data_IF_410797094525
#
_entry.id   IF_410797094525
#
_cell.length_a   1.000
_cell.length_b   1.000
_cell.length_c   1.000
_cell.angle_alpha   90.00
_cell.angle_beta   90.00
_cell.angle_gamma   90.00
#
_symmetry.space_group_name_H-M   'P 1'
#
loop_
_entity.id
_entity.type
_entity.pdbx_description
1 polymer ?
#
# COMPACT_ATOMS: atom_id res chain seq x y z
N UNK A 1 -26.98 12.63 5.21
CA UNK A 1 -26.20 11.44 4.52
C UNK A 1 -27.07 10.04 4.75
N UNK A 2 -27.00 9.59 3.76
CA UNK A 2 -27.95 8.10 3.44
C UNK A 2 -27.05 6.98 4.41
N UNK A 3 -27.36 6.54 5.59
CA UNK A 3 -26.90 5.38 6.23
C UNK A 3 -27.46 4.78 4.78
N UNK A 4 -26.17 4.13 4.65
CA UNK A 4 -26.24 2.21 3.83
C UNK A 4 -26.54 1.18 4.65
N UNK A 5 -27.54 0.16 4.22
CA UNK A 5 -27.53 -0.59 4.95
C UNK A 5 -26.81 -1.98 4.56
N UNK A 6 -25.83 -2.05 5.36
CA UNK A 6 -24.78 -2.87 4.76
C UNK A 6 -25.10 -3.99 5.70
N UNK A 7 -24.86 -4.96 4.90
CA UNK A 7 -24.72 -6.51 5.72
C UNK A 7 -23.22 -7.27 5.93
N UNK A 8 -21.98 -7.08 5.79
CA UNK A 8 -21.14 -7.37 5.70
C UNK A 8 -19.80 -7.41 6.81
N UNK A 9 -20.36 -5.40 7.27
CA UNK A 9 -19.38 -4.95 7.69
C UNK A 9 -19.85 -3.80 8.58
N UNK A 10 -19.42 -3.40 9.71
CA UNK A 10 -20.32 -2.16 10.92
C UNK A 10 -19.41 -1.09 10.54
N UNK A 11 -18.15 -0.97 9.57
CA UNK A 11 -17.41 0.04 8.90
C UNK A 11 -18.48 0.90 7.96
N UNK A 12 -18.90 1.91 8.79
CA UNK A 12 -19.10 3.18 7.63
C UNK A 12 -18.15 4.05 6.33
N UNK A 13 -17.09 3.10 6.07
CA UNK A 13 -16.37 3.77 5.38
C UNK A 13 -17.12 3.75 3.82
N UNK A 14 -17.48 4.50 3.93
CA UNK A 14 -18.51 5.07 2.54
C UNK A 14 -17.53 4.97 1.38
N UNK A 15 -16.47 5.01 1.48
CA UNK A 15 -15.56 5.24 -0.23
C UNK A 15 -15.20 4.25 -1.12
N UNK A 16 -16.08 3.17 -0.77
CA UNK A 16 -15.83 1.62 -1.75
C UNK A 16 -17.02 1.52 -2.87
N UNK A 17 -16.78 1.98 -3.46
CA UNK A 17 -17.41 1.90 -5.24
C UNK A 17 -17.84 0.81 -5.32
N UNK A 18 -16.98 -0.16 -4.46
CA UNK A 18 -17.54 -2.04 -5.07
C UNK A 18 -18.34 -2.62 -4.40
N UNK A 19 -19.37 -2.97 -4.51
CA UNK A 19 -20.51 -3.61 -3.70
C UNK A 19 -21.82 -4.26 -4.81
N UNK A 20 -21.65 -5.56 -3.89
CA UNK A 20 -23.17 -6.11 -4.72
C UNK A 20 -24.41 -6.33 -3.82
N UNK A 21 -25.15 -6.23 -4.10
CA UNK A 21 -27.30 -5.78 -4.01
C UNK A 21 -27.31 -7.88 -3.66
N UNK A 22 -27.69 -8.26 -2.70
CA UNK A 22 -28.74 -9.00 -2.55
C UNK A 22 -30.20 -9.14 -2.67
N UNK A 23 -30.66 -9.93 -3.87
CA UNK A 23 -31.64 -9.97 -4.53
C UNK A 23 -32.96 -9.96 -3.50
N UNK A 24 -32.32 -10.73 -2.32
CA UNK A 24 -33.34 -11.08 -1.48
C UNK A 24 -33.76 -10.44 0.17
N UNK A 25 -32.54 -9.22 0.52
CA UNK A 25 -32.44 -8.89 1.70
C UNK A 25 -32.27 -7.64 1.66
N UNK A 26 -31.81 -6.99 -0.30
CA UNK A 26 -31.53 -5.48 -0.12
C UNK A 26 -30.17 -5.08 0.81
N UNK A 27 -29.78 -6.00 1.04
CA UNK A 27 -28.42 -5.24 2.07
C UNK A 27 -27.24 -5.67 0.77
N UNK A 28 -25.68 -4.04 1.03
CA UNK A 28 -25.13 -4.41 0.61
C UNK A 28 -24.02 -5.12 0.92
N UNK A 29 -22.98 -5.59 -0.07
CA UNK A 29 -21.81 -6.74 0.43
C UNK A 29 -20.53 -5.90 -0.32
N UNK A 30 -19.56 -5.36 0.10
CA UNK A 30 -18.34 -5.46 -0.15
C UNK A 30 -17.73 -6.65 -1.11
N UNK A 31 -16.97 -6.69 -2.81
CA UNK A 31 -16.63 -7.59 -3.05
C UNK A 31 -14.97 -8.16 -1.95
N UNK A 32 -14.29 -7.17 -1.75
CA UNK A 32 -13.55 -8.05 -0.49
C UNK A 32 -13.89 -8.51 0.61
N UNK A 33 -15.01 -7.98 1.22
CA UNK A 33 -16.21 -8.93 2.35
C UNK A 33 -16.03 -10.36 2.18
N UNK A 34 -16.61 -10.16 0.60
CA UNK A 34 -17.51 -11.87 -0.13
C UNK A 34 -16.69 -12.54 -0.78
N UNK A 35 -15.10 -11.67 -1.17
CA UNK A 35 -13.86 -12.16 -1.85
C UNK A 35 -14.37 -12.67 -3.21
N UNK A 36 -15.28 -11.53 -3.89
CA UNK A 36 -16.35 -11.72 -5.17
C UNK A 36 -14.45 -10.69 -5.97
N UNK A 37 -14.13 -11.32 -6.98
CA UNK A 37 -13.21 -10.76 -8.14
C UNK A 37 -13.92 -10.23 -9.40
N UNK A 38 -13.60 -8.95 -9.29
CA UNK A 38 -14.33 -8.42 -10.73
C UNK A 38 -14.31 -8.80 -11.70
N UNK A 39 -13.50 -9.66 -11.72
CA UNK A 39 -13.26 -10.56 -13.25
C UNK A 39 -14.88 -11.28 -13.56
N UNK A 40 -15.70 -11.88 -12.14
CA UNK A 40 -16.55 -12.38 -12.06
C UNK A 40 -18.36 -12.32 -12.27
N UNK A 41 -18.20 -10.42 -12.47
CA UNK A 41 -18.96 -9.42 -12.34
C UNK A 41 -19.69 -9.59 -13.44
N UNK A 42 -20.88 -10.45 -13.61
CA UNK A 42 -21.35 -10.59 -15.00
C UNK A 42 -23.32 -9.61 -14.54
N UNK A 43 -23.73 -8.73 -15.72
CA UNK A 43 -25.10 -8.50 -15.36
C UNK A 43 -26.03 -9.97 -15.09
N UNK A 44 -25.73 -10.82 -15.21
CA UNK A 44 -26.47 -11.85 -15.03
C UNK A 44 -26.24 -12.46 -13.47
N UNK A 45 -24.55 -12.70 -12.78
CA UNK A 45 -24.84 -12.57 -11.70
C UNK A 45 -25.27 -11.07 -10.86
N UNK A 46 -25.20 -9.90 -11.54
CA UNK A 46 -25.83 -9.09 -10.51
C UNK A 46 -27.35 -9.47 -10.29
N UNK A 47 -27.78 -10.13 -11.43
CA UNK A 47 -29.67 -10.08 -11.19
C UNK A 47 -29.87 -11.50 -10.36
N UNK A 48 -29.04 -12.30 -10.16
CA UNK A 48 -29.36 -13.58 -9.01
C UNK A 48 -28.86 -13.39 -8.07
N UNK A 49 -27.45 -13.00 -7.47
CA UNK A 49 -26.46 -13.03 -6.76
C UNK A 49 -27.66 -12.83 -5.27
N UNK A 50 -27.78 -13.80 -4.66
CA UNK A 50 -28.23 -14.25 -3.16
C UNK A 50 -26.93 -14.10 -2.46
N UNK A 51 -27.39 -13.54 -1.07
CA UNK A 51 -26.01 -13.44 0.07
C UNK A 51 -26.02 -15.07 0.11
N UNK A 52 -24.66 -15.61 1.58
CA UNK A 52 -25.08 -16.64 2.15
C UNK A 52 -25.84 -17.19 2.80
N UNK A 53 -26.30 -15.90 3.89
CA UNK A 53 -27.59 -16.05 4.88
C UNK A 53 -28.93 -16.18 3.89
N UNK A 54 -29.45 -15.84 3.05
CA UNK A 54 -30.60 -15.85 2.02
C UNK A 54 -30.48 -16.89 1.17
N UNK A 55 -29.13 -18.13 1.25
CA UNK A 55 -29.49 -18.95 0.88
C UNK A 55 -29.39 -20.21 1.14
N UNK A 56 -28.66 -20.27 2.33
CA UNK A 56 -28.90 -21.54 3.44
C UNK A 56 -30.34 -21.49 3.97
N UNK A 57 -31.23 -20.42 3.69
CA UNK A 57 -32.41 -20.23 4.24
C UNK A 57 -33.47 -20.89 2.91
N UNK A 58 -33.02 -21.66 1.92
CA UNK A 58 -33.93 -21.86 0.81
C UNK A 58 -34.03 -24.11 1.38
N UNK A 59 -35.47 -24.43 1.29
CA UNK A 59 -35.62 -25.25 1.26
C UNK A 59 -35.22 -26.43 0.30
N UNK A 60 -34.04 -27.42 0.55
CA UNK A 60 -33.77 -28.45 -0.33
C UNK A 60 -34.70 -28.77 -1.09
N UNK A 61 -35.02 -28.32 -2.11
CA UNK A 61 -35.49 -29.04 -3.30
C UNK A 61 -35.29 -30.68 -3.28
N UNK A 62 -35.88 -31.59 -3.09
CA UNK A 62 -35.91 -33.20 -3.10
C UNK A 62 -35.14 -33.11 -4.50
N UNK A 63 -33.98 -34.16 -4.44
CA UNK A 63 -33.92 -35.11 -5.81
C UNK A 63 -34.31 -35.59 -6.32
N UNK A 64 -34.63 -35.57 -7.64
CA UNK A 64 -35.72 -36.31 -8.25
C UNK A 64 -35.04 -37.82 -9.13
N UNK A 65 -34.25 -38.19 -8.38
CA UNK A 65 -33.67 -39.53 -8.85
C UNK A 65 -34.29 -40.95 -8.87
N UNK A 66 -34.62 -41.33 -9.68
CA UNK A 66 -35.69 -42.37 -9.45
C UNK A 66 -34.51 -43.84 -9.65
N UNK A 67 -34.10 -43.89 -8.90
CA UNK A 67 -33.17 -45.20 -9.32
C UNK A 67 -34.11 -46.08 -7.63
N UNK A 68 -34.72 -47.61 -8.36
CA UNK A 68 -34.86 -48.82 -7.24
C UNK A 68 -34.09 -49.16 -6.67
N UNK A 69 -34.11 -48.97 -5.58
CA UNK A 69 -33.45 -50.19 -4.57
C UNK A 69 -33.98 -51.72 -4.10
N UNK A 70 -33.43 -52.47 -5.01
CA UNK A 70 -33.75 -53.16 -5.03
C UNK A 70 -33.10 -54.98 -3.77
N UNK A 71 -33.88 -55.04 -2.74
CA UNK A 71 -33.55 -55.62 -1.44
C UNK A 71 -33.73 -57.23 -1.81
N UNK A 72 -32.41 -57.98 -2.02
CA UNK A 72 -32.51 -59.41 -2.48
C UNK A 72 -32.02 -59.75 -1.15
N UNK A 73 -32.70 -60.46 -0.14
CA UNK A 73 -32.40 -61.17 0.92
C UNK A 73 -32.74 -62.74 0.13
N UNK A 74 -31.58 -63.68 0.20
CA UNK A 74 -31.54 -64.96 -0.43
C UNK A 74 -30.96 -65.78 1.00
N UNK A 75 -32.12 -66.08 2.07
CA UNK A 75 -31.87 -67.09 2.92
C UNK A 75 -31.58 -68.73 2.00
N UNK A 76 -30.54 -69.05 1.74
CA UNK A 76 -30.20 -70.16 1.15
C UNK A 76 -30.61 -71.21 2.35
N UNK A 77 -32.02 -72.34 2.01
CA UNK A 77 -31.60 -73.14 2.94
C UNK A 77 -30.71 -74.58 2.70
N UNK A 78 -30.78 -75.43 3.76
CA UNK A 78 -29.75 -76.31 3.93
C UNK A 78 -29.30 -76.98 2.57
N UNK A 79 -28.44 -77.27 1.90
CA UNK A 79 -28.07 -78.29 0.92
C UNK A 79 -27.98 -79.29 0.89
N UNK A 80 -28.66 -80.24 0.17
CA UNK A 80 -28.67 -81.94 0.33
C UNK A 80 -27.67 -82.37 -0.90
N UNK A 81 -26.78 -82.93 -0.20
CA UNK A 81 -25.86 -83.82 -1.20
C UNK A 81 -26.56 -84.20 -1.98
N UNK A 82 -25.66 -84.62 -3.32
CA UNK A 82 -26.01 -84.95 -4.14
C UNK A 82 -25.70 -86.54 -4.40
N UNK A 83 -26.46 -87.36 -4.97
CA UNK A 83 -26.00 -88.63 -4.65
C UNK A 83 -25.13 -88.86 -6.40
N UNK A 84 -24.18 -89.19 -6.43
CA UNK A 84 -23.25 -89.36 -7.35
C UNK A 84 -21.66 -88.68 -7.42
N UNK A 85 -21.03 -88.32 -6.14
CA UNK A 85 -20.11 -87.80 -6.15
C UNK A 85 -18.92 -88.89 -5.53
N UNK A 86 -17.60 -89.18 -6.48
CA UNK A 86 -16.68 -90.26 -6.02
C UNK A 86 -16.21 -89.69 -5.19
N UNK A 87 -16.16 -91.44 -4.20
CA UNK A 87 -15.56 -91.14 -3.15
C UNK A 87 -13.77 -91.44 -3.30
N UNK A 88 -13.13 -90.92 -2.65
CA UNK A 88 -11.84 -89.98 -2.40
C UNK A 88 -11.03 -90.76 -1.57
N UNK A 89 -10.79 -92.11 -2.03
CA UNK A 89 -9.61 -92.59 -1.30
C UNK A 89 -8.94 -91.67 -0.03
N UNK A 90 -8.58 -91.56 1.10
CA UNK A 90 -7.86 -90.71 2.34
C UNK A 90 -6.47 -91.43 2.26
N UNK A 91 -5.59 -91.46 1.21
CA UNK A 91 -4.40 -91.65 1.25
C UNK A 91 -3.68 -90.60 1.33
N UNK A 92 -3.34 -89.99 3.08
CA UNK A 92 -2.37 -89.15 3.65
C UNK A 92 -1.88 -87.88 2.46
N UNK A 93 -2.72 -86.75 2.69
CA UNK A 93 -1.98 -85.35 2.81
C UNK A 93 -2.27 -84.91 4.35
N UNK A 94 -1.37 -85.33 5.15
CA UNK A 94 -1.96 -84.91 6.78
C UNK A 94 -1.07 -83.80 6.74
N UNK A 95 -1.76 -82.60 6.22
CA UNK A 95 -0.94 -81.16 6.47
C UNK A 95 -1.85 -80.47 7.91
N UNK A 96 -0.88 -80.44 8.93
CA UNK A 96 -1.34 -80.40 9.94
C UNK A 96 -2.25 -79.13 10.06
N UNK A 97 -3.10 -78.26 11.12
CA UNK A 97 -3.93 -77.36 10.54
C UNK A 97 -3.01 -76.18 11.29
N UNK A 98 -2.04 -76.75 11.91
CA UNK A 98 -0.94 -76.05 12.68
C UNK A 98 0.34 -75.63 11.50
N UNK A 99 0.15 -76.30 10.48
CA UNK A 99 1.15 -76.00 9.54
C UNK A 99 1.17 -75.05 8.31
N UNK A 100 -0.64 -75.16 8.42
CA UNK A 100 -1.12 -74.42 7.18
C UNK A 100 -1.87 -72.58 8.14
N UNK A 101 -1.44 -72.96 9.62
CA UNK A 101 -1.85 -71.78 10.30
C UNK A 101 -0.12 -70.95 10.45
N UNK A 102 1.00 -71.60 10.65
CA UNK A 102 2.42 -71.38 10.90
C UNK A 102 2.53 -70.38 8.72
N UNK A 103 2.33 -71.05 7.92
CA UNK A 103 2.30 -70.74 6.27
C UNK A 103 1.29 -69.16 6.67
N UNK A 104 0.75 -69.19 6.66
CA UNK A 104 -0.21 -68.11 6.36
C UNK A 104 0.26 -67.25 7.70
N UNK A 105 0.44 -67.32 9.22
CA UNK A 105 1.19 -66.35 9.78
C UNK A 105 2.44 -65.37 9.10
N UNK A 106 3.87 -66.58 8.82
CA UNK A 106 4.64 -65.65 8.05
C UNK A 106 4.53 -65.30 7.17
N UNK A 107 3.53 -65.38 6.16
CA UNK A 107 3.26 -64.94 5.03
C UNK A 107 2.22 -63.40 5.56
N UNK A 108 1.84 -63.20 6.37
CA UNK A 108 1.19 -62.08 7.16
C UNK A 108 1.84 -61.55 7.20
N UNK A 109 2.53 -61.93 8.53
CA UNK A 109 3.68 -61.11 9.02
C UNK A 109 4.54 -60.42 7.67
N UNK A 110 5.46 -61.44 6.98
CA UNK A 110 6.13 -60.72 5.93
C UNK A 110 5.81 -59.41 5.02
N UNK A 111 4.22 -59.76 4.75
CA UNK A 111 3.44 -59.13 4.10
C UNK A 111 3.12 -57.60 4.61
N UNK A 112 2.74 -58.13 5.57
CA UNK A 112 2.41 -56.71 6.92
C UNK A 112 3.93 -55.78 7.69
N UNK A 113 4.98 -56.49 7.20
CA UNK A 113 6.46 -55.81 7.41
C UNK A 113 6.37 -54.83 5.96
N UNK A 114 6.21 -55.81 5.17
CA UNK A 114 6.41 -55.43 3.76
C UNK A 114 5.68 -53.84 3.29
N UNK A 115 4.35 -53.70 3.70
CA UNK A 115 3.46 -52.67 3.74
C UNK A 115 3.77 -51.59 4.69
N UNK A 116 3.99 -52.04 5.80
CA UNK A 116 4.81 -51.37 6.93
C UNK A 116 6.37 -49.96 6.64
N UNK A 117 7.02 -51.01 5.84
CA UNK A 117 8.35 -50.54 4.81
C UNK A 117 8.09 -49.59 3.75
N UNK A 118 7.25 -49.85 3.22
CA UNK A 118 6.96 -48.95 1.80
C UNK A 118 6.10 -47.97 2.30
N UNK A 119 5.05 -48.34 3.42
CA UNK A 119 4.24 -47.22 4.23
C UNK A 119 5.49 -46.06 4.76
N UNK A 120 6.58 -46.66 5.55
CA UNK A 120 7.54 -45.65 6.29
C UNK A 120 8.13 -44.88 5.47
N UNK A 121 8.57 -45.54 3.74
CA UNK A 121 9.36 -45.06 3.13
C UNK A 121 9.01 -44.07 2.17
N UNK A 122 7.54 -44.45 2.12
CA UNK A 122 6.95 -43.15 1.08
C UNK A 122 6.18 -41.78 2.04
N UNK A 123 6.64 -41.98 3.67
CA UNK A 123 6.21 -40.96 4.31
C UNK A 123 6.98 -39.99 4.20
N UNK A 124 8.32 -40.93 4.46
CA UNK A 124 9.68 -39.96 4.52
C UNK A 124 10.17 -39.29 3.78
N UNK A 125 9.54 -40.16 2.28
CA UNK A 125 9.83 -39.66 0.80
C UNK A 125 8.84 -38.35 0.54
N UNK A 126 7.70 -38.67 1.01
CA UNK A 126 6.93 -37.40 0.71
C UNK A 126 7.29 -36.29 2.04
N UNK A 127 7.15 -36.21 3.32
CA UNK A 127 7.86 -35.17 3.82
C UNK A 127 9.32 -34.54 3.31
N UNK A 128 10.11 -35.32 2.99
CA UNK A 128 11.57 -34.88 2.71
C UNK A 128 11.30 -34.21 1.37
N UNK A 129 10.08 -34.23 0.63
CA UNK A 129 9.84 -33.90 -0.87
C UNK A 129 9.38 -32.76 -0.47
N UNK A 130 8.41 -32.24 0.36
CA UNK A 130 7.58 -31.30 0.59
C UNK A 130 8.29 -30.05 1.96
N UNK A 131 9.22 -30.67 2.88
CA UNK A 131 9.53 -29.90 4.10
C UNK A 131 11.10 -29.61 3.54
N UNK A 132 11.67 -29.93 2.84
CA UNK A 132 13.02 -29.66 1.87
C UNK A 132 12.80 -27.94 1.16
N UNK A 133 12.02 -28.04 -0.08
CA UNK A 133 11.54 -26.75 -0.44
C UNK A 133 11.37 -25.81 0.45
N UNK A 134 10.10 -25.73 1.52
CA UNK A 134 9.47 -24.76 2.50
C UNK A 134 10.89 -24.46 3.56
N UNK A 135 12.13 -25.20 3.95
CA UNK A 135 13.48 -24.74 4.19
C UNK A 135 13.95 -24.03 3.03
N UNK A 136 14.06 -24.31 2.04
CA UNK A 136 14.64 -23.55 1.01
C UNK A 136 14.16 -22.10 0.78
N UNK A 137 12.78 -22.38 0.57
CA UNK A 137 12.23 -20.70 0.55
C UNK A 137 12.16 -19.66 2.07
N UNK A 138 12.11 -20.37 3.28
CA UNK A 138 12.55 -19.57 4.21
C UNK A 138 13.82 -19.21 4.44
N UNK A 139 14.79 -20.09 4.08
CA UNK A 139 16.25 -19.62 4.12
C UNK A 139 15.77 -17.96 3.20
N UNK A 140 15.90 -18.28 1.87
CA UNK A 140 15.59 -17.11 0.96
C UNK A 140 14.82 -16.02 1.61
N UNK A 141 13.61 -16.03 2.10
CA UNK A 141 12.95 -14.93 3.02
C UNK A 141 13.63 -14.48 4.20
N UNK A 142 14.38 -15.35 4.80
CA UNK A 142 15.60 -14.67 5.78
C UNK A 142 16.69 -13.67 5.25
N UNK A 143 16.90 -14.02 4.18
CA UNK A 143 18.38 -13.71 3.58
C UNK A 143 17.33 -11.68 3.24
N UNK A 144 16.14 -12.10 2.48
CA UNK A 144 15.70 -11.31 1.60
C UNK A 144 15.44 -10.45 2.94
N UNK A 145 14.74 -10.41 4.03
CA UNK A 145 14.20 -9.43 5.27
C UNK A 145 15.95 -8.94 5.43
N UNK A 146 16.74 -9.73 6.09
CA UNK A 146 18.18 -9.48 6.58
C UNK A 146 18.66 -8.17 5.48
N UNK A 147 18.32 -8.19 4.00
CA UNK A 147 18.86 -7.11 2.70
C UNK A 147 17.88 -6.23 3.07
N UNK A 148 16.55 -6.13 3.36
CA UNK A 148 15.65 -5.41 3.22
C UNK A 148 16.26 -4.05 4.76
N UNK A 149 16.55 -5.28 6.10
CA UNK A 149 16.66 -4.71 7.54
C UNK A 149 17.77 -3.23 7.17
N UNK A 150 18.93 -3.74 6.27
CA UNK A 150 20.36 -3.46 5.40
C UNK A 150 19.46 -1.80 5.44
N UNK A 151 19.41 -1.99 3.56
CA UNK A 151 18.61 -1.23 3.25
C UNK A 151 17.84 0.08 4.09
N UNK A 152 16.73 -0.33 5.01
CA UNK A 152 16.22 0.09 5.89
C UNK A 152 16.95 1.08 6.81
N UNK A 153 17.44 0.82 7.36
CA UNK A 153 19.01 1.02 8.01
C UNK A 153 19.85 2.42 7.56
N UNK A 154 19.99 1.82 6.63
CA UNK A 154 20.42 2.53 5.56
C UNK A 154 19.74 4.29 5.10
N UNK A 155 18.71 4.38 4.75
CA UNK A 155 17.55 4.89 4.08
C UNK A 155 17.76 5.36 5.17
N UNK A 156 17.58 5.17 6.76
CA UNK A 156 17.09 6.02 8.47
C UNK A 156 18.00 6.88 8.52
N UNK A 157 19.46 6.46 7.94
CA UNK A 157 20.49 7.31 8.30
C UNK A 157 20.91 8.49 7.18
N UNK A 158 20.29 8.23 6.18
CA UNK A 158 20.72 9.14 5.29
C UNK A 158 19.14 10.23 5.37
N UNK A 159 18.11 10.19 5.98
CA UNK A 159 17.14 11.06 6.11
C UNK A 159 17.41 11.45 7.65
N UNK A 160 17.92 11.23 8.40
CA UNK A 160 18.17 11.93 9.78
C UNK A 160 19.33 13.16 9.32
N UNK A 161 20.55 12.46 8.47
CA UNK A 161 21.58 13.30 7.87
C UNK A 161 21.19 14.47 6.96
N UNK A 162 19.78 13.96 6.34
CA UNK A 162 19.54 15.10 5.55
C UNK A 162 18.40 16.48 6.42
N UNK A 163 17.64 15.76 7.04
CA UNK A 163 16.69 16.60 8.04
C UNK A 163 17.90 17.55 9.00
N UNK A 164 18.87 17.31 9.53
CA UNK A 164 19.92 17.68 10.35
C UNK A 164 20.34 18.83 9.09
N UNK A 165 20.56 18.92 8.00
CA UNK A 165 21.49 19.64 7.01
C UNK A 165 20.28 20.50 6.67
N UNK A 166 19.05 20.23 6.69
CA UNK A 166 17.64 21.03 6.03
C UNK A 166 17.71 21.98 7.11
N UNK A 167 17.58 21.71 8.71
CA UNK A 167 18.31 22.51 9.56
C UNK A 167 18.82 23.61 10.00
N UNK A 168 19.98 23.03 9.60
CA UNK A 168 21.39 24.06 9.52
C UNK A 168 21.38 25.33 8.71
N UNK A 169 20.63 24.88 7.26
CA UNK A 169 20.94 25.62 6.14
C UNK A 169 19.29 26.93 6.44
N UNK A 170 18.58 26.46 6.79
CA UNK A 170 17.45 27.08 7.66
C UNK A 170 17.86 28.53 8.65
N UNK A 171 18.48 27.97 9.17
CA UNK A 171 18.86 28.68 10.34
C UNK A 171 20.04 29.24 9.57
N UNK A 172 20.84 29.28 8.95
CA UNK A 172 22.14 30.11 7.97
C UNK A 172 21.01 31.08 7.49
N UNK A 173 20.16 30.60 6.23
CA UNK A 173 19.65 31.42 5.81
C UNK A 173 18.44 32.31 6.44
N UNK A 174 18.55 32.37 7.45
CA UNK A 174 17.70 33.19 8.40
C UNK A 174 18.41 34.21 9.33
N UNK A 175 20.06 34.07 9.41
CA UNK A 175 21.18 35.02 9.72
C UNK A 175 21.47 35.33 8.77
N UNK A 176 21.55 35.02 7.39
CA UNK A 176 21.49 35.80 6.23
C UNK A 176 20.95 36.65 5.56
N UNK A 177 19.77 36.80 5.96
CA UNK A 177 18.73 37.23 5.31
C UNK A 177 18.45 38.50 6.59
N UNK A 178 18.59 38.01 7.82
CA UNK A 178 19.08 39.09 8.79
C UNK A 178 20.02 40.34 8.63
N UNK A 179 21.29 39.48 8.06
CA UNK A 179 22.23 40.13 7.73
C UNK A 179 22.35 41.18 6.75
N UNK A 180 21.70 40.67 5.47
CA UNK A 180 21.20 41.75 4.29
C UNK A 180 20.32 42.70 4.87
N UNK A 181 19.12 42.32 5.77
CA UNK A 181 18.28 43.36 6.28
C UNK A 181 18.83 44.11 7.33
N UNK A 182 19.78 44.51 7.70
CA UNK A 182 20.56 45.36 8.80
C UNK A 182 21.33 45.65 7.77
N UNK A 183 22.64 45.32 6.69
CA UNK A 183 22.99 45.85 5.96
C UNK A 183 22.24 47.26 5.27
N UNK A 184 21.57 46.44 4.49
CA UNK A 184 20.36 47.61 3.68
C UNK A 184 19.84 48.88 4.38
N UNK A 185 19.56 48.77 5.76
CA UNK A 185 19.02 49.88 6.59
C UNK A 185 20.33 50.56 6.71
N UNK A 186 21.66 50.00 6.38
CA UNK A 186 22.70 51.04 6.79
C UNK A 186 23.11 51.93 5.56
N UNK A 187 22.74 51.08 4.90
CA UNK A 187 23.04 51.93 3.47
C UNK A 187 22.32 52.75 3.22
N UNK A 188 20.94 52.67 3.33
CA UNK A 188 19.36 53.43 3.01
C UNK A 188 20.02 55.10 4.31
N UNK A 189 20.63 54.49 5.27
CA UNK A 189 21.01 55.89 6.42
C UNK A 189 22.46 56.64 6.06
N UNK A 190 23.13 55.71 5.24
CA UNK A 190 24.50 56.39 4.77
C UNK A 190 23.94 57.21 3.31
N UNK A 191 23.14 56.83 2.31
CA UNK A 191 22.66 57.50 1.77
C UNK A 191 21.78 58.55 1.76
N UNK A 192 20.72 58.38 2.66
CA UNK A 192 20.68 59.52 3.53
C UNK A 192 20.96 61.13 3.79
N UNK A 193 21.99 60.49 4.69
CA UNK A 193 22.79 61.44 5.32
C UNK A 193 23.78 61.81 4.23
N UNK A 194 24.09 61.29 3.40
CA UNK A 194 25.08 61.72 2.07
C UNK A 194 23.90 62.54 1.36
N UNK A 195 22.93 63.24 1.36
CA UNK A 195 21.58 64.39 0.86
C UNK A 195 21.04 65.04 1.73
N UNK A 196 21.41 64.88 3.01
CA UNK A 196 21.19 65.51 3.87
C UNK A 196 21.02 67.26 4.23
N UNK A 197 21.95 67.34 3.50
CA UNK A 197 21.95 68.81 2.69
C UNK A 197 21.82 68.96 1.36
N UNK A 198 20.61 68.51 0.87
CA UNK A 198 20.66 68.19 -1.06
C UNK A 198 19.31 69.23 -0.92
N UNK A 199 19.15 69.64 -1.22
CA UNK A 199 17.34 70.41 -1.60
C UNK A 199 17.08 70.50 -2.95
N UNK A 200 15.76 69.46 -3.88
CA UNK A 200 15.64 69.42 -4.69
C UNK A 200 14.48 70.71 -5.02
N UNK A 201 14.45 71.53 -5.96
CA UNK A 201 13.74 72.74 -6.31
C UNK A 201 13.23 72.16 -7.48
N UNK A 202 11.60 72.11 -7.50
CA UNK A 202 10.60 71.44 -8.84
C UNK A 202 9.84 72.52 -9.37
N UNK A 203 9.92 72.55 -10.47
CA UNK A 203 9.30 73.69 -11.67
C UNK A 203 10.04 75.26 -11.63
N UNK A 204 11.21 75.11 -11.42
CA UNK A 204 11.88 75.98 -11.88
C UNK A 204 12.21 75.65 -13.75
N UNK A 205 11.69 77.05 -14.36
CA UNK A 205 11.77 77.03 -15.84
C UNK A 205 12.99 77.45 -16.22
N UNK A 206 13.33 76.92 -17.42
CA UNK A 206 14.63 76.48 -18.15
C UNK A 206 14.80 77.62 -19.02
N UNK A 207 16.23 77.86 -18.83
CA UNK A 207 16.79 78.88 -20.26
C UNK A 207 17.66 78.91 -20.51
N UNK A 208 18.05 79.46 -21.98
CA UNK A 208 19.77 78.34 -22.90
C UNK A 208 21.06 78.94 -21.73
N UNK A 209 20.74 80.20 -21.44
CA UNK A 209 22.07 80.33 -20.88
C UNK A 209 21.78 80.85 -19.13
N UNK A 210 21.02 80.01 -18.74
CA UNK A 210 20.67 80.21 -16.78
C UNK A 210 21.81 79.97 -16.16
N UNK A 211 21.95 80.92 -15.33
CA UNK A 211 22.86 80.78 -13.69
C UNK A 211 21.80 80.19 -12.95
N UNK A 212 22.02 78.67 -12.00
CA UNK A 212 21.46 78.16 -11.33
C UNK A 212 21.82 79.05 -10.00
N UNK A 213 23.11 79.27 -9.94
CA UNK A 213 23.55 79.50 -8.75
C UNK A 213 22.92 81.15 -8.13
N UNK A 214 22.94 81.94 -9.29
CA UNK A 214 22.00 83.23 -9.28
C UNK A 214 20.72 83.40 -8.99
N UNK A 215 20.05 82.54 -9.84
CA UNK A 215 18.59 82.38 -9.55
C UNK A 215 18.04 81.32 -8.10
N UNK A 216 18.92 80.70 -7.47
CA UNK A 216 19.07 80.35 -6.16
C UNK A 216 19.04 81.73 -5.53
N UNK A 217 20.20 81.92 -5.16
CA UNK A 217 19.58 83.44 -4.10
C UNK A 217 18.97 84.44 -4.21
N UNK A 218 18.83 84.49 -5.51
CA UNK A 218 17.08 84.95 -5.41
C UNK A 218 16.30 84.96 -5.33
N UNK A 219 16.02 83.48 -5.25
CA UNK A 219 14.73 82.91 -4.70
C UNK A 219 15.15 82.55 -3.10
N UNK A 220 16.32 82.71 -2.76
CA UNK A 220 16.15 82.79 -1.04
C UNK A 220 16.29 84.19 -0.69
N UNK A 221 16.75 85.40 -1.19
CA UNK A 221 16.25 86.86 -1.03
C UNK A 221 14.89 86.93 -0.80
N UNK A 222 13.65 86.60 -1.77
CA UNK A 222 12.42 86.34 -1.95
C UNK A 222 11.70 85.85 -0.56
N UNK A 223 12.29 84.75 0.13
CA UNK A 223 11.80 84.04 1.48
C UNK A 223 12.73 84.22 2.38
N UNK A 224 13.02 85.76 2.42
CA UNK A 224 13.89 86.26 3.92
C UNK A 224 14.77 84.83 4.38
N UNK A 225 15.73 84.34 3.77
CA UNK A 225 16.94 83.50 3.86
C UNK A 225 18.21 83.93 3.36
N UNK A 226 19.06 83.71 4.13
CA UNK A 226 20.50 84.56 3.91
C UNK A 226 21.15 83.56 3.23
N UNK A 227 21.48 82.85 2.38
CA UNK A 227 21.93 81.71 1.30
C UNK A 227 22.86 82.96 0.37
N UNK A 228 24.39 82.46 0.40
CA UNK A 228 25.30 82.98 -0.57
C UNK A 228 25.52 81.94 -1.17
N UNK A 229 26.51 82.30 -2.26
CA UNK A 229 26.83 81.54 -3.37
C UNK A 229 27.92 80.06 -2.96
N UNK A 230 28.65 81.05 -1.62
CA UNK A 230 29.87 80.19 -1.27
C UNK A 230 28.89 79.01 -0.15
N UNK A 231 27.75 78.85 -0.10
CA UNK A 231 27.19 77.95 1.12
C UNK A 231 26.69 77.06 -0.01
N UNK A 232 26.84 76.90 -1.38
CA UNK A 232 26.31 76.35 -2.76
C UNK A 232 27.52 75.59 -2.90
N UNK A 233 27.87 73.96 -2.71
CA UNK A 233 28.54 73.29 -3.05
C UNK A 233 28.23 72.91 -4.37
N UNK A 234 27.19 72.01 -4.83
CA UNK A 234 26.54 72.18 -6.06
C UNK A 234 25.41 72.68 -6.80
N UNK A 235 25.29 73.09 -7.88
CA UNK A 235 24.02 73.31 -7.99
C UNK A 235 23.43 72.47 -9.96
N UNK A 236 22.79 71.87 -9.88
CA UNK A 236 22.56 70.99 -11.23
C UNK A 236 21.19 70.85 -11.85
N UNK A 237 20.75 70.47 -13.10
CA UNK A 237 19.19 70.46 -13.01
C UNK A 237 19.35 68.58 -13.27
N UNK A 238 18.87 67.88 -12.74
CA UNK A 238 18.48 66.75 -12.58
C UNK A 238 17.92 66.45 -13.60
N UNK A 239 18.21 65.21 -14.49
CA UNK A 239 17.28 64.75 -15.72
C UNK A 239 15.55 64.37 -15.49
N UNK A 240 14.45 64.70 -16.81
CA UNK A 240 13.65 64.62 -16.61
C UNK A 240 13.36 63.33 -16.26
N UNK A 241 12.08 62.98 -15.07
CA UNK A 241 11.89 61.65 -15.20
C UNK A 241 11.01 60.93 -16.48
N UNK A 242 11.72 59.76 -16.96
CA UNK A 242 10.86 59.78 -17.86
C UNK A 242 9.54 58.51 -17.45
N UNK A 243 8.61 59.26 -17.29
CA UNK A 243 6.74 58.89 -16.49
C UNK A 243 6.82 57.00 -17.52
N UNK A 244 7.43 56.61 -18.02
CA UNK A 244 7.46 55.23 -19.39
C UNK A 244 8.00 54.16 -18.10
N UNK A 245 7.24 53.76 -17.02
CA UNK A 245 7.12 52.51 -16.43
C UNK A 245 6.17 52.82 -15.56
#
# INVERSE_FOLDING_TARGET
MSNANWGCCFSENDNCDEFIVCVKCERKYHYACMIIDRKIITSDLLATWACPQCVHLQPKTANKDNTPVRNVSTVRGNKRIAIGSPQSDPEKVNISMEDIRQVVEGVMDDKMNDLFKRFNENLVGFFAKEIKPMRDELSSIKESLTFINDQYEGIKKENEASKIKVTTLEKENAELKGTVHALAQRVNQIEQHSRQCNLELQNVPESRNENLKTMITKLSEVIGSSLNEKDILNCTRTGKMNREY
#
